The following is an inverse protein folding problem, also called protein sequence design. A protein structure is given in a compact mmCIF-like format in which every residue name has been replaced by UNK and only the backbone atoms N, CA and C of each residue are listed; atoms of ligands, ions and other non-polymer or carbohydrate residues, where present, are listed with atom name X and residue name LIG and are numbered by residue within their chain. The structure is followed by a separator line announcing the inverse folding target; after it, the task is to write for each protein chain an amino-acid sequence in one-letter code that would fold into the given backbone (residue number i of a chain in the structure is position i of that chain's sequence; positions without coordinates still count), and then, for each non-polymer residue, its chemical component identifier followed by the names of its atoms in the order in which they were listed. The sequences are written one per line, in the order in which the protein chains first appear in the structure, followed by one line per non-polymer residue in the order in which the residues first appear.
data_IF_189118591389
#
_entry.id   IF_189118591389
#
_cell.length_a   1.000
_cell.length_b   1.000
_cell.length_c   1.000
_cell.angle_alpha   90.00
_cell.angle_beta   90.00
_cell.angle_gamma   90.00
#
_symmetry.space_group_name_H-M   'P 1'
#
loop_
_entity.id
_entity.type
_entity.pdbx_description
1 polymer ?
#
# COMPACT_ATOMS: atom_id res chain seq x y z
N UNK A 1 -14.19 2.15 3.72
CA UNK A 1 -12.71 2.08 3.15
C UNK A 1 -12.50 0.48 3.03
N UNK A 2 -12.60 -0.64 2.72
CA UNK A 2 -12.16 -1.54 3.08
C UNK A 2 -10.84 -1.24 2.23
N UNK A 3 -9.32 -1.40 2.38
CA UNK A 3 -8.28 -1.34 1.83
C UNK A 3 -8.01 -2.85 1.14
N UNK A 4 -8.21 -2.78 0.15
CA UNK A 4 -8.06 -4.42 -0.85
C UNK A 4 -6.45 -4.97 -0.10
N UNK A 5 -6.40 -6.23 -0.06
CA UNK A 5 -5.00 -6.73 0.36
C UNK A 5 -3.84 -6.10 -0.94
N UNK A 6 -3.98 -5.62 -1.51
CA UNK A 6 -3.31 -5.11 -2.71
C UNK A 6 -2.79 -4.16 -3.29
N UNK A 7 -3.79 -2.96 -2.51
CA UNK A 7 -3.57 -1.40 -2.63
C UNK A 7 -2.34 -0.83 -1.63
N UNK A 8 -1.45 -0.13 -2.55
CA UNK A 8 -0.30 0.42 -1.88
C UNK A 8 -0.82 1.78 -1.77
N UNK A 9 0.09 2.29 -0.31
CA UNK A 9 -0.25 3.71 0.10
C UNK A 9 1.04 4.48 -0.54
N UNK A 10 1.20 5.55 -1.23
CA UNK A 10 1.75 6.36 -1.45
C UNK A 10 1.35 7.37 -1.53
N UNK A 11 2.88 8.47 -1.21
CA UNK A 11 2.40 10.04 -1.27
C UNK A 11 2.96 10.90 -2.55
N UNK A 12 2.43 12.05 -3.41
CA UNK A 12 3.08 12.76 -4.37
C UNK A 12 4.11 13.26 -3.82
N UNK A 13 5.33 13.05 -4.50
CA UNK A 13 6.74 13.46 -4.17
C UNK A 13 6.44 14.43 -5.57
N UNK A 14 6.58 14.55 -6.74
CA UNK A 14 7.20 15.31 -7.77
C UNK A 14 5.88 15.50 -9.12
N UNK A 15 5.92 16.35 -9.80
CA UNK A 15 5.01 15.82 -10.57
C UNK A 15 5.21 16.68 -12.12
N UNK A 16 5.97 15.58 -13.26
CA UNK A 16 6.48 15.70 -14.50
C UNK A 16 6.00 16.98 -15.24
N UNK A 17 6.59 17.74 -16.32
CA UNK A 17 5.90 18.22 -16.94
C UNK A 17 4.83 17.75 -18.22
N UNK A 18 5.18 16.40 -18.42
CA UNK A 18 4.22 16.05 -19.18
C UNK A 18 2.49 15.27 -18.02
N UNK A 19 2.88 15.42 -16.84
CA UNK A 19 1.18 15.20 -16.41
C UNK A 19 1.48 13.95 -15.62
N UNK A 20 2.65 13.41 -15.31
CA UNK A 20 2.93 12.20 -14.90
C UNK A 20 3.33 12.19 -13.19
N UNK A 21 2.92 11.64 -12.83
CA UNK A 21 2.81 12.28 -10.84
C UNK A 21 4.07 10.90 -10.48
N UNK A 22 5.43 11.27 -9.41
CA UNK A 22 5.98 9.99 -9.17
C UNK A 22 5.55 10.30 -7.84
N UNK A 23 5.77 8.26 -7.44
CA UNK A 23 5.10 8.55 -6.22
C UNK A 23 6.33 7.86 -4.92
N UNK A 24 6.16 8.28 -3.76
CA UNK A 24 6.98 7.89 -2.83
C UNK A 24 6.61 7.44 -1.75
N UNK A 25 6.54 5.97 -1.22
CA UNK A 25 6.49 5.14 0.36
C UNK A 25 7.46 5.51 1.59
N UNK A 26 7.09 5.00 2.21
CA UNK A 26 8.26 4.73 3.57
C UNK A 26 9.50 3.90 3.38
N UNK A 27 9.69 3.15 2.26
CA UNK A 27 10.85 2.61 2.09
C UNK A 27 11.28 3.47 0.83
N UNK A 28 10.31 4.21 0.19
CA UNK A 28 11.37 4.52 -0.99
C UNK A 28 10.84 5.81 -1.88
N UNK A 29 11.41 5.53 -3.35
CA UNK A 29 10.50 6.09 -4.41
C UNK A 29 10.15 5.11 -5.59
N UNK A 30 9.12 5.16 -5.67
CA UNK A 30 8.26 4.41 -6.75
C UNK A 30 9.12 4.29 -8.29
N UNK A 31 9.75 3.38 -8.83
CA UNK A 31 10.74 4.18 -10.45
C UNK A 31 9.44 3.91 -11.33
N UNK A 32 8.56 3.53 -10.94
CA UNK A 32 7.37 4.31 -12.54
C UNK A 32 6.79 5.75 -11.92
N UNK A 33 6.41 6.14 -13.31
CA UNK A 33 5.40 7.14 -13.65
C UNK A 33 3.92 6.94 -13.57
N UNK A 34 3.20 7.84 -12.62
CA UNK A 34 1.41 7.14 -12.49
C UNK A 34 0.57 8.24 -12.86
N UNK A 35 -0.40 8.37 -13.47
CA UNK A 35 -1.34 9.16 -14.41
C UNK A 35 -2.22 9.30 -13.27
N UNK A 36 -2.55 10.49 -13.05
CA UNK A 36 -4.07 10.46 -12.00
C UNK A 36 -5.36 9.33 -12.43
N UNK A 37 -5.59 8.72 -13.05
CA UNK A 37 -6.18 8.07 -13.10
C UNK A 37 -5.66 6.50 -13.09
N UNK A 38 -4.56 6.34 -12.47
CA UNK A 38 -3.99 5.10 -12.27
C UNK A 38 -4.21 4.76 -10.44
N UNK A 39 -4.32 5.88 -9.82
CA UNK A 39 -4.24 5.90 -8.04
C UNK A 39 -5.75 6.77 -8.02
N UNK A 40 -6.14 6.30 -6.57
CA UNK A 40 -7.10 7.00 -5.66
C UNK A 40 -6.70 8.01 -4.72
N UNK A 41 -6.89 9.14 -4.65
CA UNK A 41 -6.55 10.27 -3.77
C UNK A 41 -7.78 9.89 -2.41
N UNK A 42 -6.48 9.74 -1.17
CA UNK A 42 -6.93 9.62 0.03
C UNK A 42 -7.26 11.12 0.54
N UNK A 43 -8.70 11.18 1.19
CA UNK A 43 -8.56 12.06 2.23
C UNK A 43 -8.18 12.33 3.52
N UNK A 44 -7.12 11.23 3.79
CA UNK A 44 -6.65 11.13 4.85
C UNK A 44 -4.69 10.61 4.05
N UNK A 45 -3.81 11.25 5.15
CA UNK A 45 -3.11 11.32 4.84
C UNK A 45 -2.00 10.01 5.43
N UNK A 46 -1.83 9.13 4.61
CA UNK A 46 -1.52 7.62 5.42
C UNK A 46 0.30 7.55 5.71
N UNK A 47 0.84 8.49 4.33
CA UNK A 47 2.44 9.20 4.43
C UNK A 47 3.10 10.36 3.83
N UNK A 48 3.58 10.95 5.16
CA UNK A 48 3.66 12.06 5.37
C UNK A 48 5.13 12.14 4.16
N UNK A 49 5.43 13.56 3.22
CA UNK A 49 6.79 13.74 2.65
C UNK A 49 8.44 13.30 3.30
N UNK A 50 7.89 13.86 4.43
CA UNK A 50 9.28 13.29 5.62
C UNK A 50 9.72 12.28 5.53
N UNK A 51 8.78 11.39 5.72
CA UNK A 51 8.81 9.85 5.99
C UNK A 51 8.96 9.11 4.73
N UNK A 52 9.03 9.66 3.62
CA UNK A 52 9.91 8.97 2.72
C UNK A 52 11.46 9.64 2.35
N UNK A 53 11.83 8.39 2.32
CA UNK A 53 13.12 8.69 2.34
C UNK A 53 13.90 9.02 0.43
N UNK A 54 13.81 10.15 0.93
CA UNK A 54 13.84 11.03 -0.66
C UNK A 54 15.11 10.75 -1.48
N UNK A 55 16.05 10.39 -0.41
CA UNK A 55 17.46 10.04 -0.79
C UNK A 55 17.73 8.40 -0.84
N UNK A 56 16.96 8.09 -0.81
CA UNK A 56 17.19 6.75 -1.15
C UNK A 56 16.56 6.17 -2.37
N UNK A 57 17.50 4.92 -3.11
CA UNK A 57 17.28 4.58 -4.31
C UNK A 57 15.95 3.83 -4.49
N UNK A 58 15.57 3.82 -5.98
CA UNK A 58 13.97 3.48 -6.27
C UNK A 58 14.11 2.33 -6.31
N UNK A 59 12.70 2.01 -5.82
CA UNK A 59 11.85 1.18 -5.53
C UNK A 59 11.12 0.22 -6.88
N UNK A 60 11.00 -0.94 -6.58
CA UNK A 60 10.33 -1.58 -7.50
C UNK A 60 8.67 -1.61 -6.55
N UNK A 61 7.64 -1.17 -7.41
CA UNK A 61 6.53 -1.29 -6.89
C UNK A 61 5.54 -2.86 -6.56
N UNK A 62 6.36 -4.02 -6.98
CA UNK A 62 6.20 -5.34 -6.25
C UNK A 62 6.69 -5.43 -4.76
N UNK A 63 7.96 -4.68 -4.82
CA UNK A 63 8.37 -4.66 -3.45
C UNK A 63 7.75 -4.06 -2.48
N UNK A 64 7.15 -2.94 -3.00
CA UNK A 64 6.54 -2.25 -1.73
C UNK A 64 5.19 -2.83 -1.97
N UNK A 65 4.54 -3.43 -2.91
CA UNK A 65 2.89 -4.36 -2.37
C UNK A 65 3.55 -4.85 -1.49
N UNK A 66 4.75 -5.93 -1.48
CA UNK A 66 4.76 -7.12 -0.61
C UNK A 66 5.37 -6.06 1.08
N UNK A 67 6.47 -5.14 0.98
CA UNK A 67 6.24 -4.68 2.13
C UNK A 67 4.93 -4.16 3.12
N UNK A 68 3.74 -3.84 1.94
CA UNK A 68 2.95 -3.06 2.78
C UNK A 68 1.72 -4.02 2.74
N UNK A 69 1.66 -5.29 2.14
CA UNK A 69 0.86 -6.64 2.63
C UNK A 69 0.78 -6.52 3.79
N UNK A 70 0.09 -6.29 4.70
CA UNK A 70 0.01 -7.14 6.12
C UNK A 70 -0.09 -8.80 6.00
N UNK A 71 0.51 -9.46 5.33
CA UNK A 71 0.32 -10.70 4.87
C UNK A 71 1.21 -11.38 4.99
N UNK A 72 2.13 -12.17 5.78
CA UNK A 72 2.96 -12.44 6.18
C UNK A 72 2.67 -13.97 5.27
N UNK A 73 3.37 -14.47 4.71
CA UNK A 73 3.67 -15.94 3.95
C UNK A 73 2.33 -16.78 2.96
N UNK A 74 3.14 -17.26 2.17
CA UNK A 74 2.71 -18.44 1.71
C UNK A 74 2.11 -19.24 2.93
N UNK A 75 1.05 -19.77 2.97
CA UNK A 75 0.51 -19.97 4.14
C UNK A 75 -0.29 -19.13 4.79
N UNK A 76 -2.09 -19.43 4.67
CA UNK A 76 -3.14 -18.98 5.23
C UNK A 76 -2.50 -18.41 6.76
N UNK A 77 -2.48 -17.42 7.01
CA UNK A 77 -2.65 -16.00 8.27
C UNK A 77 -4.30 -16.63 8.87
N UNK A 78 -4.00 -18.23 9.30
CA UNK A 78 -5.51 -17.85 10.14
C UNK A 78 -5.57 -17.01 11.44
N UNK A 79 -6.69 -16.37 11.24
CA UNK A 79 -7.11 -15.07 12.35
C UNK A 79 -6.50 -16.22 13.81
N UNK A 80 -5.46 -15.89 14.15
CA UNK A 80 -5.81 -15.78 15.33
C UNK A 80 -6.33 -15.76 16.31
N UNK A 81 -7.65 -16.12 16.07
CA UNK A 81 -9.04 -15.54 16.84
C UNK A 81 -8.55 -16.22 18.47
N UNK A 82 -7.99 -15.67 19.37
CA UNK A 82 -8.18 -15.52 20.87
C UNK A 82 -9.50 -14.83 21.71
N UNK A 83 -10.39 -14.88 21.15
CA UNK A 83 -11.59 -14.60 21.72
C UNK A 83 -12.54 -15.06 20.85
N UNK A 84 -13.87 -15.56 21.17
CA UNK A 84 -14.51 -17.00 21.28
C UNK A 84 -16.02 -15.84 20.14
N UNK A 85 -15.79 -16.66 18.80
CA UNK A 85 -16.04 -15.89 17.49
C UNK A 85 -17.86 -16.22 17.85
N UNK A 86 -18.58 -15.43 18.35
CA UNK A 86 -20.06 -15.07 18.51
C UNK A 86 -20.56 -14.10 17.44
N UNK A 87 -21.41 -14.51 16.60
CA UNK A 87 -21.94 -13.69 15.50
C UNK A 87 -21.67 -13.66 13.91
N UNK A 88 -23.18 -14.89 13.33
CA UNK A 88 -23.09 -15.05 11.99
C UNK A 88 -23.08 -14.32 11.27
N UNK A 89 -21.72 -14.25 10.45
CA UNK A 89 -21.40 -14.38 8.81
C UNK A 89 -20.31 -14.16 8.07
N UNK A 90 -20.10 -15.02 8.01
CA UNK A 90 -18.72 -15.23 6.64
C UNK A 90 -16.78 -14.92 6.73
N UNK A 91 -15.99 -15.24 6.97
CA UNK A 91 -15.47 -16.01 5.89
C UNK A 91 -14.28 -17.16 6.85
N UNK A 92 -15.21 -18.56 6.75
CA UNK A 92 -14.26 -19.82 7.16
C UNK A 92 -14.85 -20.95 6.36
N UNK A 93 -14.20 -20.92 5.14
CA UNK A 93 -14.30 -21.93 3.95
C UNK A 93 -12.95 -22.32 4.13
N UNK A 94 -13.07 -23.77 4.97
CA UNK A 94 -12.56 -25.00 4.83
C UNK A 94 -11.42 -25.81 5.17
#
# INVERSE_FOLDING_TARGET
MQTDARSILACVIEKTEDGFYKLGTREGIINSLYACSQFALSHKQFVQLDEVPITSATILLQSVASSQATGNGQGFNGIKCNSKCHGSNSYCNK
#
